data_IF_725613490436
#
_entry.id   IF_725613490436
#
_cell.length_a   1.000
_cell.length_b   1.000
_cell.length_c   1.000
_cell.angle_alpha   90.00
_cell.angle_beta   90.00
_cell.angle_gamma   90.00
#
_symmetry.space_group_name_H-M   'P 1'
#
loop_
_entity.id
_entity.type
_entity.pdbx_description
1 polymer ?
#
# COMPACT_ATOMS: atom_id res chain seq x y z
N UNK A 1 12.31 -18.13 3.61
CA UNK A 1 11.47 -16.89 3.62
C UNK A 1 11.93 -15.84 4.63
N UNK A 2 12.70 -14.61 4.85
CA UNK A 2 12.81 -13.91 6.05
C UNK A 2 11.82 -12.53 5.84
N UNK A 3 11.05 -12.47 7.22
CA UNK A 3 9.95 -12.05 7.18
C UNK A 3 10.21 -10.64 8.63
N UNK A 4 10.15 -9.43 8.22
CA UNK A 4 10.23 -8.68 8.88
C UNK A 4 9.24 -7.25 8.96
N UNK A 5 8.71 -7.19 10.06
CA UNK A 5 7.69 -6.16 10.62
C UNK A 5 7.91 -5.03 11.41
N UNK A 6 8.22 -4.37 10.98
CA UNK A 6 8.31 -2.83 11.37
C UNK A 6 7.13 -2.19 11.94
N UNK A 7 7.27 -1.16 13.57
CA UNK A 7 6.10 -0.93 13.94
C UNK A 7 5.62 0.61 13.18
N UNK A 8 4.94 1.47 12.48
CA UNK A 8 4.79 2.35 11.61
C UNK A 8 3.83 2.86 12.54
N UNK A 9 3.40 2.55 13.43
CA UNK A 9 2.47 3.76 14.15
C UNK A 9 1.50 4.12 13.52
N UNK A 10 0.65 5.62 13.63
CA UNK A 10 -0.19 5.89 12.42
C UNK A 10 0.36 7.23 11.27
N UNK A 11 1.75 6.41 10.62
CA UNK A 11 2.41 7.22 9.39
C UNK A 11 1.70 7.09 8.36
N UNK A 12 0.67 5.59 8.11
CA UNK A 12 0.20 5.60 6.55
C UNK A 12 1.43 5.08 5.99
N UNK A 13 2.47 4.68 6.77
CA UNK A 13 4.19 4.47 5.96
C UNK A 13 4.40 5.86 4.82
N UNK A 14 3.73 6.68 4.50
CA UNK A 14 4.15 8.30 4.04
C UNK A 14 5.28 9.10 5.10
N UNK A 15 5.68 9.95 3.95
CA UNK A 15 6.08 11.37 5.01
C UNK A 15 4.75 12.15 5.18
N UNK A 16 4.99 12.37 6.47
CA UNK A 16 3.45 13.56 6.61
C UNK A 16 4.01 14.75 5.76
N UNK A 17 2.56 15.74 5.70
CA UNK A 17 2.79 16.93 5.11
C UNK A 17 3.54 18.20 5.77
N UNK A 18 4.04 18.17 7.03
CA UNK A 18 4.76 19.10 7.65
C UNK A 18 6.01 18.79 7.57
N UNK A 19 6.39 17.37 6.99
CA UNK A 19 7.68 17.00 6.82
C UNK A 19 8.01 16.30 8.75
N UNK A 20 7.52 16.50 9.46
CA UNK A 20 8.03 16.17 10.86
C UNK A 20 7.97 14.56 11.18
N UNK A 21 7.48 13.65 10.57
CA UNK A 21 7.77 12.40 10.61
C UNK A 21 7.32 12.13 8.90
N UNK A 22 8.90 11.43 8.73
CA UNK A 22 9.23 10.92 7.25
C UNK A 22 9.40 9.43 7.05
N UNK A 23 8.12 9.09 7.64
CA UNK A 23 8.37 7.39 7.62
C UNK A 23 8.53 6.67 6.41
N UNK A 24 8.13 7.36 5.05
CA UNK A 24 8.68 6.51 3.34
C UNK A 24 9.60 7.13 3.50
N UNK A 25 10.72 7.55 3.90
CA UNK A 25 12.11 8.11 3.55
C UNK A 25 12.79 6.52 4.64
N UNK A 26 12.56 7.06 6.10
CA UNK A 26 12.83 6.11 7.72
C UNK A 26 13.55 4.33 6.30
N UNK A 27 12.04 4.58 5.91
CA UNK A 27 11.53 2.60 5.62
C UNK A 27 12.65 1.96 4.85
N UNK A 28 12.58 3.45 3.37
CA UNK A 28 13.47 2.92 2.64
C UNK A 28 14.64 3.21 2.40
N UNK A 29 15.06 4.07 2.98
CA UNK A 29 16.75 4.86 3.09
C UNK A 29 17.68 4.45 4.16
N UNK A 30 16.50 3.91 5.66
CA UNK A 30 17.52 4.09 7.05
C UNK A 30 17.15 2.21 7.13
N UNK A 31 16.01 1.95 7.47
CA UNK A 31 15.20 0.66 8.32
C UNK A 31 15.72 -0.22 7.06
N UNK A 32 15.22 -0.68 5.95
CA UNK A 32 15.76 -1.53 4.61
C UNK A 32 17.09 -1.74 4.68
N UNK A 33 18.08 -0.86 4.94
CA UNK A 33 19.58 -0.90 4.42
C UNK A 33 20.34 -1.76 5.99
N UNK A 34 19.56 -1.17 6.76
CA UNK A 34 19.94 -1.91 8.15
C UNK A 34 19.86 -2.91 8.57
N UNK A 35 18.83 -3.12 7.82
CA UNK A 35 18.27 -5.04 7.79
C UNK A 35 18.59 -5.68 7.55
N UNK A 36 19.11 -4.84 6.14
CA UNK A 36 19.70 -6.48 4.74
C UNK A 36 21.59 -6.25 5.06
N UNK A 37 21.51 -5.20 6.39
CA UNK A 37 22.98 -5.24 6.56
C UNK A 37 23.44 -6.03 7.83
N UNK A 38 22.32 -6.19 8.83
CA UNK A 38 22.23 -7.17 9.87
C UNK A 38 21.91 -8.45 10.02
N UNK A 39 21.25 -8.80 8.92
CA UNK A 39 20.65 -10.35 8.65
C UNK A 39 21.51 -10.76 7.13
N UNK A 40 21.37 -12.00 7.46
CA UNK A 40 22.35 -12.19 5.97
C UNK A 40 21.18 -12.72 4.90
N UNK A 41 20.23 -11.30 4.13
CA UNK A 41 19.60 -11.57 3.19
C UNK A 41 20.26 -10.99 1.99
N UNK A 42 19.42 -11.87 0.62
CA UNK A 42 20.45 -11.04 -0.51
C UNK A 42 19.01 -9.49 -0.61
N UNK A 43 20.10 -8.48 -0.57
CA UNK A 43 19.48 -7.40 -0.81
C UNK A 43 19.48 -6.81 -1.86
N UNK A 44 18.61 -7.26 -3.01
CA UNK A 44 18.31 -7.39 -4.17
C UNK A 44 16.68 -6.59 -4.69
N UNK A 45 15.88 -6.16 -5.67
CA UNK A 45 15.13 -6.04 -6.11
C UNK A 45 14.30 -7.71 -6.09
N UNK A 46 14.78 -8.68 -6.68
CA UNK A 46 14.57 -9.98 -7.36
C UNK A 46 13.92 -10.35 -5.88
N UNK A 47 14.59 -9.95 -4.50
CA UNK A 47 14.48 -11.06 -3.36
C UNK A 47 13.57 -10.36 -2.05
N UNK A 48 13.11 -9.05 -2.81
CA UNK A 48 12.02 -8.53 -1.84
C UNK A 48 10.80 -8.09 -2.12
N UNK A 49 9.81 -8.32 -1.52
CA UNK A 49 8.80 -8.06 -1.71
C UNK A 49 8.14 -7.42 -0.88
N UNK A 50 6.87 -6.76 -0.67
CA UNK A 50 6.14 -5.87 1.10
C UNK A 50 4.34 -6.48 0.52
N UNK A 51 3.95 -6.73 1.91
CA UNK A 51 2.81 -7.13 2.57
C UNK A 51 2.40 -6.24 3.13
N UNK A 52 1.02 -6.25 3.39
CA UNK A 52 0.48 -5.72 4.70
C UNK A 52 -1.11 -5.65 4.52
N UNK A 53 -1.72 -5.88 5.87
CA UNK A 53 -3.18 -5.34 5.60
C UNK A 53 -3.85 -4.14 6.09
N UNK A 54 -5.24 -3.38 5.72
CA UNK A 54 -5.66 -1.90 5.82
C UNK A 54 -4.59 -0.66 5.64
N UNK A 55 -4.12 -0.06 6.64
CA UNK A 55 -3.08 0.83 6.56
C UNK A 55 -1.74 0.29 5.81
N UNK A 56 -1.65 -0.99 6.19
CA UNK A 56 -0.14 -1.79 5.50
C UNK A 56 -0.22 -2.16 4.49
N UNK A 57 -1.64 -2.36 3.76
CA UNK A 57 -2.12 -1.81 2.73
C UNK A 57 -1.98 -1.00 1.70
N UNK A 58 -2.74 -0.09 2.48
CA UNK A 58 -1.68 0.83 1.54
C UNK A 58 -0.13 1.21 1.86
N UNK A 59 0.14 0.96 2.83
CA UNK A 59 1.77 1.17 2.65
C UNK A 59 2.82 0.27 1.49
N UNK A 60 2.36 -0.65 1.71
CA UNK A 60 2.47 -1.87 0.47
C UNK A 60 2.46 -1.33 -1.00
N UNK A 61 1.32 -0.79 -1.08
CA UNK A 61 0.67 0.23 -2.47
C UNK A 61 1.80 1.15 -2.73
N UNK A 62 2.05 1.95 -2.01
CA UNK A 62 2.89 3.13 -1.74
C UNK A 62 4.13 2.70 -2.25
N UNK A 63 4.78 1.87 -1.38
CA UNK A 63 6.10 1.82 -1.91
C UNK A 63 6.22 0.91 -2.94
N UNK A 64 5.71 0.14 -3.59
CA UNK A 64 5.34 -0.32 -5.03
C UNK A 64 5.60 0.25 -5.73
N UNK A 65 4.38 1.03 -5.81
CA UNK A 65 3.98 2.32 -7.05
C UNK A 65 5.07 2.99 -6.68
N UNK A 66 5.76 3.83 -5.87
CA UNK A 66 6.73 4.88 -5.89
C UNK A 66 7.86 4.30 -5.98
N UNK A 67 8.36 3.05 -5.62
CA UNK A 67 9.88 3.07 -5.67
C UNK A 67 9.39 1.40 -6.35
N UNK A 68 9.22 0.91 -7.71
CA UNK A 68 9.13 0.04 -8.79
C UNK A 68 10.55 -0.26 -8.18
N UNK A 69 12.03 -0.22 -8.22
CA UNK A 69 13.10 -0.41 -8.58
C UNK A 69 13.46 -1.28 -7.37
N UNK A 70 12.55 -1.12 -5.87
CA UNK A 70 12.93 -1.99 -5.04
C UNK A 70 12.11 -2.98 -4.58
N UNK A 71 11.07 -3.65 -5.30
CA UNK A 71 10.34 -4.40 -4.98
C UNK A 71 9.92 -5.60 -6.35
N UNK A 72 10.21 -6.86 -6.46
CA UNK A 72 9.34 -7.53 -7.01
C UNK A 72 8.29 -7.73 -7.27
N UNK A 73 7.70 -8.03 -6.25
CA UNK A 73 6.23 -7.90 -5.69
C UNK A 73 5.44 -7.50 -5.03
N UNK A 74 3.95 -7.10 -5.03
CA UNK A 74 3.32 -7.04 -3.59
C UNK A 74 2.06 -7.51 -3.50
N UNK A 75 1.64 -7.72 -1.81
CA UNK A 75 0.20 -8.60 -1.66
C UNK A 75 -0.40 -7.28 -0.88
N UNK A 76 -0.81 -6.67 -1.18
CA UNK A 76 -1.68 -5.74 -0.27
C UNK A 76 -2.68 -6.39 -0.13
N UNK A 77 -3.56 -6.42 1.35
CA UNK A 77 -4.76 -7.03 1.46
C UNK A 77 -5.34 -5.43 2.33
N UNK A 78 -7.09 -5.41 1.91
CA UNK A 78 -7.82 -4.49 1.87
C UNK A 78 -7.33 -3.01 2.60
N UNK A 79 -6.66 -3.28 1.48
CA UNK A 79 -5.83 -1.84 1.52
C UNK A 79 -7.01 0.02 1.62
N UNK A 80 -6.39 0.63 2.59
CA UNK A 80 -7.05 1.81 2.71
C UNK A 80 -7.05 2.54 1.37
N UNK A 81 -7.89 2.36 0.39
CA UNK A 81 -7.37 2.97 -0.93
C UNK A 81 -8.27 3.73 -0.73
N UNK A 82 -9.19 5.03 -1.43
CA UNK A 82 -9.88 5.91 -1.28
C UNK A 82 -10.18 6.97 -2.51
N UNK A 83 -11.01 7.21 -3.03
CA UNK A 83 -11.10 8.31 -4.30
C UNK A 83 -11.36 9.54 -3.68
N UNK A 84 -10.86 10.48 -4.64
CA UNK A 84 -10.96 11.65 -4.13
C UNK A 84 -12.32 12.14 -3.44
N UNK A 85 -13.87 11.72 -3.65
CA UNK A 85 -14.79 12.01 -3.37
C UNK A 85 -14.67 11.53 -1.81
N UNK A 86 -14.44 10.57 -1.52
CA UNK A 86 -14.44 9.12 -0.37
C UNK A 86 -13.38 9.93 0.55
N UNK A 87 -12.31 9.94 0.21
CA UNK A 87 -11.06 11.31 1.19
C UNK A 87 -11.59 12.31 1.88
N UNK A 88 -11.82 13.50 0.66
CA UNK A 88 -12.76 14.54 0.85
C UNK A 88 -14.12 14.48 2.20
N UNK A 89 -14.61 14.09 1.70
CA UNK A 89 -15.51 13.50 2.73
C UNK A 89 -15.66 12.66 3.91
N UNK A 90 -14.32 12.30 4.32
CA UNK A 90 -14.07 11.20 5.69
C UNK A 90 -14.54 11.70 6.52
N UNK A 91 -15.31 11.27 7.88
CA UNK A 91 -15.91 11.75 9.04
C UNK A 91 -14.97 12.75 9.86
N UNK A 92 -15.44 14.38 9.77
CA UNK A 92 -14.67 15.00 10.50
C UNK A 92 -14.16 14.62 11.88
N UNK A 93 -15.12 14.14 12.70
CA UNK A 93 -14.72 13.15 13.91
C UNK A 93 -13.63 12.36 14.15
N UNK A 94 -13.24 11.92 13.07
CA UNK A 94 -12.40 10.77 13.22
C UNK A 94 -11.07 11.13 12.03
N UNK A 95 -11.75 12.70 11.54
CA UNK A 95 -10.27 12.64 10.92
C UNK A 95 -8.99 13.15 11.51
N UNK A 96 -8.52 13.67 12.19
CA UNK A 96 -7.51 14.04 13.09
C UNK A 96 -7.01 12.96 13.75
N UNK A 97 -7.89 11.68 13.95
CA UNK A 97 -7.46 10.26 14.99
C UNK A 97 -6.75 9.75 13.97
N UNK A 98 -7.31 9.47 12.49
CA UNK A 98 -6.94 8.30 11.75
C UNK A 98 -5.85 9.30 10.39
N UNK A 99 -6.50 10.31 9.94
CA UNK A 99 -5.53 10.69 8.72
C UNK A 99 -4.84 12.26 9.59
N UNK A 100 -5.20 13.02 9.89
CA UNK A 100 -5.02 14.10 10.23
C UNK A 100 -3.31 14.20 10.38
N UNK A 101 -2.40 13.51 11.36
CA UNK A 101 -1.16 13.41 11.20
C UNK A 101 -0.54 13.34 10.44
N UNK A 102 -1.01 12.62 9.23
CA UNK A 102 -0.21 12.31 7.86
C UNK A 102 -0.40 13.17 6.80
N UNK A 103 -1.79 13.99 6.80
CA UNK A 103 -2.58 14.94 5.56
C UNK A 103 -2.90 16.10 5.64
N UNK A 104 -2.54 16.69 7.46
CA UNK A 104 -2.66 17.90 8.11
C UNK A 104 -4.14 18.03 9.27
N UNK A 105 -3.77 18.40 10.06
CA UNK A 105 -5.23 18.53 11.70
C UNK A 105 -5.84 19.73 11.08
N UNK A 106 -7.18 19.09 11.43
CA UNK A 106 -8.42 20.47 11.29
C UNK A 106 -8.87 20.58 9.62
N UNK A 107 -8.50 20.20 8.87
CA UNK A 107 -8.64 20.41 7.46
C UNK A 107 -9.77 19.47 7.19
N UNK A 108 -10.74 19.92 6.45
CA UNK A 108 -12.30 19.49 5.70
C UNK A 108 -12.29 19.39 4.60
N UNK A 109 -13.08 18.50 3.99
CA UNK A 109 -13.65 18.76 2.43
C UNK A 109 -12.80 18.74 1.52
N UNK A 110 -12.61 19.56 0.74
CA UNK A 110 -11.97 19.56 -0.60
C UNK A 110 -10.86 20.02 0.03
N UNK A 111 -10.41 20.96 1.04
CA UNK A 111 -8.97 20.92 1.29
C UNK A 111 -7.94 20.06 1.68
N UNK A 112 -8.29 18.57 1.91
CA UNK A 112 -8.26 17.30 2.14
C UNK A 112 -7.50 16.94 1.04
N UNK A 113 -7.99 17.21 0.10
CA UNK A 113 -7.41 16.64 -1.40
C UNK A 113 -5.67 18.17 -1.84
N UNK A 114 -5.04 18.20 -0.83
CA UNK A 114 -3.72 18.48 -0.73
C UNK A 114 -2.68 17.96 -1.43
N UNK A 115 -1.19 18.53 -1.78
CA UNK A 115 -0.62 18.03 -2.47
C UNK A 115 0.01 16.49 -1.93
N UNK A 116 -0.20 16.32 -0.63
CA UNK A 116 0.55 15.19 0.20
C UNK A 116 -0.55 14.26 -0.13
N UNK A 117 -2.29 14.62 -0.51
CA UNK A 117 -2.86 13.17 -0.92
C UNK A 117 -2.53 12.99 -2.23
N UNK A 118 -2.58 14.00 -3.10
CA UNK A 118 -2.19 13.67 -4.90
C UNK A 118 -1.20 12.75 -4.83
N UNK A 119 0.62 13.17 -4.53
CA UNK A 119 1.80 12.03 -3.84
C UNK A 119 1.45 11.11 -3.50
N UNK A 120 0.35 10.58 -2.71
CA UNK A 120 0.33 9.31 -1.95
C UNK A 120 -1.20 9.02 -2.22
N UNK A 121 -1.95 9.32 -3.24
CA UNK A 121 -3.16 8.48 -3.70
C UNK A 121 -2.86 7.12 -4.78
N UNK A 122 -3.08 5.73 -4.18
CA UNK A 122 -2.76 4.23 -5.18
C UNK A 122 -3.27 4.93 -6.43
N UNK A 123 -4.61 5.18 -6.84
CA UNK A 123 -5.27 5.29 -7.74
C UNK A 123 -4.73 6.36 -8.53
N UNK A 124 -3.87 7.71 -8.04
CA UNK A 124 -3.75 8.88 -8.86
C UNK A 124 -2.17 8.36 -9.21
N UNK A 125 -1.10 7.88 -8.82
CA UNK A 125 -0.08 7.42 -8.87
C UNK A 125 -0.31 6.25 -10.10
N UNK A 126 -1.19 5.34 -10.14
CA UNK A 126 -1.47 4.37 -11.27
C UNK A 126 -1.91 5.38 -12.16
N UNK A 127 -2.76 6.42 -12.51
CA UNK A 127 -3.32 7.01 -13.38
C UNK A 127 -2.21 8.10 -14.09
N UNK A 128 -1.35 8.17 -13.54
CA UNK A 128 -0.43 9.38 -13.62
C UNK A 128 1.10 8.17 -14.46
N UNK A 129 1.14 6.92 -13.91
CA UNK A 129 2.21 6.08 -14.07
C UNK A 129 2.02 5.54 -15.70
N UNK A 130 3.37 5.39 -15.96
CA UNK A 130 3.00 4.09 -17.49
C UNK A 130 2.52 2.72 -17.36
N UNK A 131 2.23 2.43 -18.21
CA UNK A 131 1.65 0.76 -17.56
C UNK A 131 3.65 0.29 -17.65
N UNK A 132 4.94 0.56 -18.72
CA UNK A 132 5.69 -0.05 -18.50
C UNK A 132 6.69 -0.15 -17.11
N UNK A 133 6.27 1.33 -16.39
CA UNK A 133 6.59 1.29 -15.35
C UNK A 133 5.93 0.61 -13.73
N UNK A 134 4.51 0.61 -14.19
CA UNK A 134 3.43 -0.29 -13.08
C UNK A 134 3.79 -2.10 -13.22
N UNK A 135 4.38 -1.94 -14.56
CA UNK A 135 4.97 -4.23 -14.69
C UNK A 135 6.14 -4.14 -14.21
N UNK A 136 6.62 -3.56 -13.76
CA UNK A 136 8.04 -3.53 -13.04
C UNK A 136 8.15 -4.17 -11.51
N UNK A 137 6.18 -4.64 -11.04
CA UNK A 137 5.86 -4.79 -9.54
C UNK A 137 4.75 -6.23 -9.97
N UNK A 138 5.15 -7.13 -9.70
CA UNK A 138 3.78 -7.78 -9.37
C UNK A 138 2.90 -7.21 -8.47
N UNK A 139 1.68 -7.90 -8.61
CA UNK A 139 0.78 -7.43 -7.94
C UNK A 139 -0.33 -8.50 -7.30
N UNK A 140 -0.12 -9.17 -6.30
CA UNK A 140 -1.71 -9.66 -5.61
C UNK A 140 -2.46 -8.94 -4.70
N UNK A 141 -3.85 -8.81 -4.91
CA UNK A 141 -4.80 -7.81 -4.53
C UNK A 141 -6.03 -8.52 -3.64
N UNK A 142 -6.12 -8.30 -2.47
CA UNK A 142 -6.73 -9.20 -1.70
C UNK A 142 -8.08 -8.62 -0.68
N UNK A 143 -9.15 -8.66 -1.05
CA UNK A 143 -9.92 -7.81 -0.33
C UNK A 143 -11.81 -8.42 -0.37
N UNK A 144 -11.62 -8.20 0.99
CA UNK A 144 -13.38 -8.87 1.30
C UNK A 144 -14.29 -7.99 0.72
N UNK A 145 -15.69 -8.71 0.65
CA UNK A 145 -16.81 -8.19 -0.21
C UNK A 145 -17.45 -6.94 0.53
N UNK A 146 -17.50 -7.66 1.80
CA UNK A 146 -18.19 -7.19 2.80
C UNK A 146 -17.52 -6.10 3.64
N UNK A 147 -16.10 -5.60 3.20
CA UNK A 147 -15.07 -4.81 3.65
C UNK A 147 -15.29 -3.28 3.19
N UNK A 148 -15.47 -2.67 4.34
CA UNK A 148 -15.99 -1.08 4.20
C UNK A 148 -15.09 -0.27 3.01
N UNK A 149 -13.68 -1.43 2.87
CA UNK A 149 -12.74 -0.58 1.89
C UNK A 149 -12.76 -1.06 0.08
N UNK A 150 -13.81 -2.09 0.34
CA UNK A 150 -13.73 -2.67 -1.32
C UNK A 150 -14.05 -1.97 -2.23
N UNK A 151 -15.12 -0.69 -2.53
CA UNK A 151 -14.75 -0.16 -3.11
C UNK A 151 -13.31 0.38 -3.51
N UNK A 152 -12.78 0.92 -2.88
CA UNK A 152 -11.31 1.42 -3.20
C UNK A 152 -10.38 0.47 -3.73
N UNK A 153 -10.50 -0.68 -3.09
CA UNK A 153 -9.78 -2.15 -3.76
C UNK A 153 -10.24 -2.30 -5.30
N UNK A 154 -11.56 -2.12 -5.94
CA UNK A 154 -12.21 -3.06 -6.99
C UNK A 154 -11.36 -1.63 -7.72
N UNK A 155 -11.37 -0.23 -7.36
CA UNK A 155 -11.24 0.99 -8.32
C UNK A 155 -10.13 1.25 -8.74
N UNK A 156 -9.15 0.18 -7.72
CA UNK A 156 -7.40 -0.09 -8.23
C UNK A 156 -7.54 -1.38 -9.17
N UNK A 157 -8.29 -2.57 -8.96
CA UNK A 157 -8.15 -3.39 -9.79
C UNK A 157 -8.74 -3.08 -11.57
N UNK A 158 -9.75 -1.90 -11.05
CA UNK A 158 -10.03 -1.01 -12.53
C UNK A 158 -9.29 -0.52 -13.02
N UNK A 159 -8.45 0.40 -12.62
CA UNK A 159 -7.26 1.64 -12.60
C UNK A 159 -6.11 0.75 -13.31
N UNK A 160 -5.83 -0.18 -13.21
CA UNK A 160 -4.43 -1.46 -13.89
C UNK A 160 -4.96 -1.96 -14.67
N UNK A 161 -6.37 -2.43 -15.18
CA UNK A 161 -7.08 -3.27 -15.52
C UNK A 161 -6.90 -2.31 -16.96
N UNK A 162 -7.33 -1.42 -17.31
CA UNK A 162 -7.64 0.03 -17.64
C UNK A 162 -5.75 0.13 -18.85
N UNK A 163 -5.05 0.18 -17.75
CA UNK A 163 -3.66 0.51 -17.95
C UNK A 163 -2.70 -1.11 -18.78
N UNK A 164 -3.31 -2.18 -18.72
CA UNK A 164 -3.23 -3.81 -19.21
C UNK A 164 -2.08 -3.62 -18.35
N UNK A 165 -2.03 -3.32 -16.92
CA UNK A 165 -1.22 -4.00 -15.98
C UNK A 165 -1.58 -5.34 -15.15
N UNK A 166 -0.62 -6.25 -15.59
CA UNK A 166 -1.25 -7.93 -14.90
C UNK A 166 -0.73 -7.64 -13.56
N UNK A 167 -1.84 -7.99 -12.73
CA UNK A 167 -2.52 -8.43 -11.10
C UNK A 167 -2.91 -9.64 -10.92
N UNK A 168 -3.21 -10.24 -9.84
CA UNK A 168 -3.85 -11.02 -9.75
C UNK A 168 -5.09 -9.86 -8.57
N UNK A 169 -6.40 -10.19 -8.48
CA UNK A 169 -7.75 -9.26 -7.64
C UNK A 169 -8.12 -10.23 -7.09
N UNK A 170 -8.28 -10.71 -5.89
CA UNK A 170 -9.36 -11.88 -5.07
C UNK A 170 -10.12 -11.23 -4.40
N UNK A 171 -11.46 -11.33 -4.84
CA UNK A 171 -12.44 -10.85 -3.63
C UNK A 171 -12.64 -12.23 -3.16
N UNK A 172 -13.21 -12.04 -1.83
CA UNK A 172 -13.83 -13.59 -1.30
C UNK A 172 -14.81 -13.25 -0.24
N UNK A 173 -15.64 -13.86 0.23
CA UNK A 173 -16.61 -14.04 1.31
C UNK A 173 -15.77 -13.26 2.63
N UNK A 174 -16.48 -12.03 3.42
CA UNK A 174 -15.92 -11.88 4.49
C UNK A 174 -15.93 -9.84 4.27
N UNK A 175 -15.17 -9.69 5.90
CA UNK A 175 -15.21 -8.49 6.20
C UNK A 175 -13.87 -7.94 6.35
N UNK A 176 -13.55 -6.87 6.76
CA UNK A 176 -12.31 -5.87 7.52
C UNK A 176 -11.42 -6.94 9.00
N UNK A 177 -11.17 -8.08 9.27
CA UNK A 177 -11.02 -8.25 10.18
C UNK A 177 -9.92 -9.66 9.69
N UNK A 178 -9.40 -10.19 11.31
CA UNK A 178 -8.53 -10.89 11.45
C UNK A 178 -8.61 -12.43 10.70
N UNK A 179 -9.58 -13.01 10.45
CA UNK A 179 -10.39 -13.95 10.00
C UNK A 179 -10.16 -14.58 8.73
N UNK A 180 -10.35 -12.92 7.43
CA UNK A 180 -10.62 -12.89 6.54
C UNK A 180 -8.55 -13.15 5.55
N UNK A 181 -7.98 -11.83 6.60
CA UNK A 181 -6.40 -11.61 6.57
C UNK A 181 -5.82 -12.87 7.13
N UNK A 182 -6.08 -13.68 7.91
CA UNK A 182 -5.83 -15.59 7.83
C UNK A 182 -5.87 -15.81 6.93
N UNK A 183 -6.66 -16.35 6.68
CA UNK A 183 -7.40 -17.17 5.20
C UNK A 183 -6.52 -17.05 3.78
N UNK A 184 -6.09 -15.78 3.98
CA UNK A 184 -5.56 -15.11 1.80
C UNK A 184 -3.87 -15.41 2.29
N UNK A 185 -3.57 -15.12 3.64
CA UNK A 185 -1.87 -15.23 3.81
C UNK A 185 -0.96 -15.78 3.16
N UNK A 186 -1.84 -17.23 2.84
CA UNK A 186 -0.76 -17.94 2.59
C UNK A 186 -0.70 -18.12 0.89
N UNK A 187 -2.04 -18.21 0.39
CA UNK A 187 -1.72 -17.93 -1.22
C UNK A 187 -0.82 -16.31 -1.45
N UNK A 188 -0.89 -15.58 -0.81
CA UNK A 188 -0.22 -14.60 -0.76
C UNK A 188 1.34 -14.26 -0.77
N UNK A 189 1.55 -15.43 0.28
CA UNK A 189 3.35 -15.87 0.42
C UNK A 189 3.86 -16.56 -0.57
N UNK A 190 2.66 -17.79 -1.09
CA UNK A 190 2.66 -18.22 -2.25
C UNK A 190 3.10 -17.51 -3.45
N UNK A 191 2.48 -16.81 -3.74
CA UNK A 191 2.46 -15.70 -5.08
C UNK A 191 3.92 -14.70 -4.97
N UNK A 192 4.23 -14.26 -3.35
CA UNK A 192 6.01 -14.09 -3.07
C UNK A 192 6.94 -15.06 -3.66
N UNK A 193 6.64 -15.78 -2.83
CA UNK A 193 7.62 -17.16 -3.39
C UNK A 193 8.39 -17.57 -4.67
N UNK A 194 7.21 -17.56 -5.79
CA UNK A 194 7.41 -18.05 -7.14
C UNK A 194 8.03 -16.55 -7.62
N UNK A 195 7.44 -15.21 -7.05
CA UNK A 195 8.17 -13.93 -7.64
C UNK A 195 9.69 -14.12 -7.84
N UNK A 196 10.27 -14.79 -6.43
CA UNK A 196 11.83 -14.82 -6.48
C UNK A 196 12.39 -15.96 -7.04
N UNK A 197 11.49 -16.99 -7.59
CA UNK A 197 12.05 -17.84 -8.65
C UNK A 197 11.90 -17.55 -10.35
N UNK A 198 11.49 -16.55 -10.65
CA UNK A 198 11.42 -15.84 -12.00
C UNK A 198 12.56 -14.83 -12.39
#
# INVERSE_FOLDING_TARGET
MIIVMPNADSSFYINSFDGRENYEDFFTKEFMPAVEKEYRIKAEKHYRAVAGLSMGGYGTLIYSLKHPELFAACAPFSAAVWDDSTFANFPDKDWNNVLGRVYGMNIKGKDRLNKTWFDNSPLKIVADKSADDLKKVRYWIDCGDDDFLTKGNCLLHIALTEKKVPHEFRVRDGAHNWTYWRTGITDALQFIGTSFHQ
#
